data_IF_258694445169
#
_entry.id   IF_258694445169
#
_cell.length_a   1.000
_cell.length_b   1.000
_cell.length_c   1.000
_cell.angle_alpha   90.00
_cell.angle_beta   90.00
_cell.angle_gamma   90.00
#
_symmetry.space_group_name_H-M   'P 1'
#
loop_
_entity.id
_entity.type
_entity.pdbx_description
1 polymer ?
#
# COMPACT_ATOMS: atom_id res chain seq x y z
N UNK A 1 -6.07 15.33 -9.50
CA UNK A 1 -5.99 13.86 -9.12
C UNK A 1 -4.48 13.15 -9.57
N UNK A 2 -3.85 12.72 -8.68
CA UNK A 2 -2.44 11.67 -8.91
C UNK A 2 -2.92 10.74 -8.45
N UNK A 3 -2.77 9.48 -9.82
CA UNK A 3 -2.17 8.18 -9.51
C UNK A 3 -0.87 8.01 -9.24
N UNK A 4 -0.38 7.04 -8.26
CA UNK A 4 0.88 6.68 -8.42
C UNK A 4 1.31 5.16 -8.41
N UNK A 5 2.18 4.40 -9.07
CA UNK A 5 2.26 3.04 -8.94
C UNK A 5 3.64 2.66 -9.30
N UNK A 6 3.99 1.88 -7.54
CA UNK A 6 5.30 1.55 -7.61
C UNK A 6 6.18 0.96 -8.74
N UNK A 7 7.52 0.87 -8.71
CA UNK A 7 8.58 0.60 -9.91
C UNK A 7 8.13 -1.15 -9.99
N UNK A 8 8.26 -1.29 -9.20
CA UNK A 8 8.07 -2.59 -8.56
C UNK A 8 6.75 -3.40 -9.62
N UNK A 9 5.52 -2.76 -8.72
CA UNK A 9 4.45 -3.18 -9.50
C UNK A 9 4.21 -3.28 -10.88
N UNK A 10 4.87 -2.49 -11.41
CA UNK A 10 4.74 -2.06 -13.22
C UNK A 10 6.03 -3.32 -13.73
N UNK A 11 7.00 -3.28 -13.11
CA UNK A 11 7.42 -4.95 -13.61
C UNK A 11 7.15 -5.48 -13.31
N UNK A 12 7.04 -6.25 -12.47
CA UNK A 12 5.84 -7.36 -12.25
C UNK A 12 4.63 -7.14 -13.30
N UNK A 13 3.56 -6.59 -13.70
CA UNK A 13 2.65 -6.20 -15.09
C UNK A 13 3.60 -6.48 -15.96
N UNK A 14 4.41 -6.07 -16.40
CA UNK A 14 5.51 -6.48 -17.34
C UNK A 14 5.71 -7.71 -17.39
N UNK A 15 6.46 -8.72 -16.23
CA UNK A 15 6.77 -9.73 -16.25
C UNK A 15 5.41 -10.79 -16.46
N UNK A 16 4.44 -10.88 -16.04
CA UNK A 16 3.28 -10.98 -15.74
C UNK A 16 2.65 -11.61 -17.14
N UNK A 17 3.21 -10.93 -18.36
CA UNK A 17 2.67 -11.60 -20.16
C UNK A 17 1.78 -10.84 -20.65
N UNK A 18 1.61 -10.82 -21.52
CA UNK A 18 0.30 -9.97 -22.41
C UNK A 18 -0.97 -9.99 -22.49
N UNK A 19 -1.47 -10.85 -21.34
CA UNK A 19 -2.69 -10.75 -20.54
C UNK A 19 -2.90 -9.44 -20.03
N UNK A 20 -1.93 -8.75 -19.21
CA UNK A 20 -1.58 -7.50 -18.42
C UNK A 20 -0.96 -6.92 -19.13
N UNK A 21 -0.80 -6.49 -20.43
CA UNK A 21 -0.09 -5.51 -21.36
C UNK A 21 -0.94 -4.05 -20.88
N UNK A 22 -2.41 -4.28 -21.19
CA UNK A 22 -3.52 -3.44 -21.23
C UNK A 22 -3.30 -2.31 -19.64
N UNK A 23 -2.98 -2.97 -18.18
CA UNK A 23 -2.64 -2.29 -17.64
C UNK A 23 -1.40 -2.26 -17.23
N UNK A 24 -0.49 -2.39 -17.66
CA UNK A 24 0.97 -1.99 -17.79
C UNK A 24 1.06 -0.94 -19.00
N UNK A 25 0.28 -0.33 -19.70
CA UNK A 25 0.42 0.57 -20.32
C UNK A 25 -0.71 1.52 -19.74
N UNK A 26 -1.69 1.45 -19.02
CA UNK A 26 -2.19 2.31 -18.60
C UNK A 26 -1.19 2.80 -17.08
N UNK A 27 -0.67 2.03 -16.36
CA UNK A 27 0.36 2.20 -15.37
C UNK A 27 1.41 3.00 -16.11
N UNK A 28 1.80 3.07 -17.40
CA UNK A 28 3.08 3.96 -17.25
C UNK A 28 2.38 5.13 -18.04
N UNK A 29 1.30 5.09 -18.67
CA UNK A 29 0.73 6.12 -19.09
C UNK A 29 -0.11 7.10 -18.50
N UNK A 30 -0.70 6.57 -17.20
CA UNK A 30 -1.57 7.37 -16.74
C UNK A 30 -1.39 7.61 -14.98
N UNK A 31 -0.01 6.70 -14.58
CA UNK A 31 0.22 6.84 -13.38
C UNK A 31 1.52 7.63 -12.91
N UNK A 32 1.76 8.38 -11.81
CA UNK A 32 3.16 8.40 -11.74
C UNK A 32 4.05 7.21 -10.96
N UNK A 33 5.25 7.71 -10.76
CA UNK A 33 5.86 6.68 -9.73
C UNK A 33 5.88 7.31 -8.25
N UNK A 34 5.92 6.26 -7.47
CA UNK A 34 5.90 6.99 -6.06
C UNK A 34 7.11 7.76 -5.84
N UNK A 35 7.08 9.33 -5.01
CA UNK A 35 8.04 9.69 -4.78
C UNK A 35 8.91 9.32 -3.59
N UNK A 36 10.06 9.63 -3.45
CA UNK A 36 10.93 8.91 -2.63
C UNK A 36 9.87 8.98 -1.24
N UNK A 37 10.43 8.57 -0.34
CA UNK A 37 10.23 8.43 1.27
C UNK A 37 10.74 9.69 1.94
N UNK A 38 9.45 10.80 2.46
CA UNK A 38 9.67 11.72 2.64
C UNK A 38 10.77 11.43 4.19
N UNK A 39 10.70 10.96 5.16
CA UNK A 39 11.82 10.80 5.74
C UNK A 39 12.89 9.65 6.01
N UNK A 40 13.97 10.09 5.51
CA UNK A 40 15.04 8.68 5.53
C UNK A 40 15.51 8.46 7.07
N UNK A 41 14.72 9.07 8.18
CA UNK A 41 15.09 8.31 9.59
C UNK A 41 14.63 7.40 9.99
N UNK A 42 13.78 6.86 9.22
CA UNK A 42 13.07 5.75 10.49
C UNK A 42 12.50 4.05 9.53
N UNK A 43 13.77 3.51 8.75
CA UNK A 43 14.27 2.52 8.65
C UNK A 43 14.41 1.84 10.18
N UNK A 44 14.61 2.25 11.73
CA UNK A 44 14.44 1.70 12.73
C UNK A 44 12.89 1.20 13.53
N UNK A 45 12.48 0.35 13.00
CA UNK A 45 10.92 0.38 13.30
C UNK A 45 11.42 -1.72 13.88
N UNK A 46 11.95 -1.81 15.08
CA UNK A 46 12.24 -3.09 15.70
C UNK A 46 11.00 -3.13 16.22
N UNK A 47 10.07 -4.21 15.30
CA UNK A 47 9.38 -5.28 15.89
C UNK A 47 9.40 -6.43 16.07
N UNK A 48 9.96 -7.11 17.19
CA UNK A 48 9.70 -8.36 17.57
C UNK A 48 8.74 -8.44 18.14
N UNK A 49 7.87 -9.38 16.94
CA UNK A 49 6.47 -10.15 17.38
C UNK A 49 6.48 -11.46 16.00
N UNK A 50 6.96 -12.41 16.78
CA UNK A 50 6.99 -13.90 16.46
C UNK A 50 5.18 -14.24 17.03
N UNK A 51 5.12 -14.88 15.54
CA UNK A 51 3.87 -15.35 15.59
C UNK A 51 3.22 -16.15 14.14
N UNK A 52 3.37 -16.91 13.36
CA UNK A 52 2.97 -17.52 11.87
C UNK A 52 1.45 -17.61 12.45
N UNK A 53 0.55 -18.09 11.06
CA UNK A 53 0.47 -18.22 9.77
C UNK A 53 -0.34 -18.31 9.15
N UNK A 54 -1.41 -18.34 7.65
CA UNK A 54 -0.08 -18.68 6.79
C UNK A 54 -1.41 -18.31 5.66
N UNK A 55 -0.91 -19.00 4.43
CA UNK A 55 -1.32 -18.83 3.16
C UNK A 55 -1.20 -17.82 2.07
N UNK A 56 -0.26 -17.87 0.83
CA UNK A 56 0.35 -19.24 0.29
C UNK A 56 0.83 -18.44 -0.90
N UNK A 57 1.71 -19.21 -1.30
CA UNK A 57 2.11 -19.27 -2.87
C UNK A 57 3.48 -18.74 -3.23
N UNK A 58 5.03 -19.30 -3.80
CA UNK A 58 5.76 -18.71 -4.65
C UNK A 58 7.17 -18.23 -4.29
N UNK A 59 7.56 -19.07 -3.54
CA UNK A 59 9.15 -19.04 -3.39
C UNK A 59 10.25 -18.93 -4.80
N UNK A 60 10.99 -17.85 -5.11
CA UNK A 60 11.49 -17.30 -6.34
C UNK A 60 11.95 -16.02 -5.87
N UNK A 61 13.41 -15.60 -6.11
CA UNK A 61 14.75 -14.99 -5.50
C UNK A 61 13.74 -13.75 -6.15
N UNK A 62 12.70 -12.80 -5.35
CA UNK A 62 11.57 -11.73 -5.84
C UNK A 62 12.58 -10.61 -5.99
N UNK A 63 12.47 -9.69 -7.17
CA UNK A 63 12.64 -8.44 -6.99
C UNK A 63 12.24 -7.75 -6.58
N UNK A 64 11.84 -5.94 -6.35
CA UNK A 64 11.63 -5.41 -5.02
C UNK A 64 10.15 -5.81 -4.98
N UNK A 65 9.62 -5.51 -3.85
CA UNK A 65 8.12 -6.38 -3.81
C UNK A 65 7.18 -4.64 -3.52
N UNK A 66 6.26 -5.01 -4.24
CA UNK A 66 5.32 -3.75 -4.45
C UNK A 66 5.27 -3.06 -3.16
N UNK A 67 4.71 -4.01 -2.24
CA UNK A 67 3.58 -4.10 -1.26
C UNK A 67 4.71 -3.16 0.09
N UNK A 68 6.00 -3.50 -0.17
CA UNK A 68 6.90 -2.73 0.77
C UNK A 68 7.33 -1.15 0.46
N UNK A 69 7.02 -0.88 -1.29
CA UNK A 69 6.96 0.39 -1.31
C UNK A 69 6.18 1.18 -0.90
N UNK A 70 5.37 0.59 -1.20
CA UNK A 70 3.93 1.70 -0.68
C UNK A 70 3.69 1.65 0.78
N UNK A 71 4.29 0.82 1.65
CA UNK A 71 4.36 1.09 3.03
C UNK A 71 5.24 1.88 3.51
N UNK A 72 6.76 1.77 2.80
CA UNK A 72 7.93 2.77 2.81
C UNK A 72 7.06 4.23 2.16
N UNK A 73 6.47 4.52 1.27
CA UNK A 73 6.06 5.88 0.87
C UNK A 73 4.92 6.24 1.88
N UNK A 74 4.31 5.43 2.62
CA UNK A 74 3.23 5.90 3.42
C UNK A 74 3.70 6.42 4.39
N UNK A 75 4.70 5.99 5.20
CA UNK A 75 5.51 6.00 6.45
C UNK A 75 4.53 5.33 7.18
N UNK A 76 4.62 5.92 8.34
CA UNK A 76 3.99 5.86 9.98
C UNK A 76 2.66 6.84 10.43
N UNK A 77 2.74 7.75 9.68
CA UNK A 77 1.58 8.80 9.52
C UNK A 77 0.64 8.82 8.36
N UNK A 78 1.13 8.73 7.68
CA UNK A 78 0.43 9.24 6.14
C UNK A 78 0.70 10.75 5.68
N UNK A 79 1.91 11.33 6.44
CA UNK A 79 2.02 12.99 5.97
C UNK A 79 1.89 13.19 4.57
N UNK A 80 2.10 12.01 3.30
CA UNK A 80 1.57 12.22 2.24
C UNK A 80 -0.15 12.20 1.76
N UNK A 81 -0.80 12.09 2.89
CA UNK A 81 -1.89 11.98 2.42
C UNK A 81 -2.51 11.06 1.44
N UNK A 82 -2.38 9.89 1.60
CA UNK A 82 -1.85 9.25 0.33
C UNK A 82 -3.18 8.28 0.85
N UNK A 83 -4.08 7.86 -0.68
CA UNK A 83 -5.24 7.10 -0.18
C UNK A 83 -4.75 5.52 -1.19
N UNK A 84 -4.75 4.52 -0.36
CA UNK A 84 -4.30 3.10 -0.93
C UNK A 84 -5.40 2.26 -1.74
N UNK A 85 -4.95 2.07 -2.59
CA UNK A 85 -6.08 0.83 -3.34
C UNK A 85 -5.37 -0.85 -3.83
N UNK A 86 -5.82 -1.37 -3.06
CA UNK A 86 -5.43 -2.45 -3.17
C UNK A 86 -6.39 -3.55 -3.33
N UNK A 87 -5.92 -4.88 -3.84
CA UNK A 87 -6.54 -6.43 -3.93
C UNK A 87 -5.83 -7.10 -2.78
N UNK A 88 -4.56 -6.93 -2.03
CA UNK A 88 -4.46 -7.94 -1.06
C UNK A 88 -4.67 -7.34 -0.04
N UNK A 89 -5.01 -8.66 0.44
CA UNK A 89 -5.70 -8.75 2.30
C UNK A 89 -4.52 -7.94 3.00
N UNK A 90 -3.35 -8.74 3.27
CA UNK A 90 -2.27 -8.92 3.68
C UNK A 90 -1.83 -7.15 4.20
N UNK A 91 -1.05 -6.91 2.66
CA UNK A 91 -1.52 -5.59 2.77
C UNK A 91 -2.35 -4.71 3.72
N UNK A 92 -3.85 -4.71 3.10
CA UNK A 92 -4.98 -3.84 3.88
C UNK A 92 -4.63 -4.04 5.45
N UNK A 93 -4.70 -5.09 5.98
CA UNK A 93 -4.61 -5.09 7.32
C UNK A 93 -3.19 -4.19 7.81
N UNK A 94 -2.02 -4.69 7.42
CA UNK A 94 -0.78 -3.82 7.62
C UNK A 94 -0.70 -2.38 7.38
N UNK A 95 -1.34 -1.93 6.19
CA UNK A 95 -1.83 -0.67 6.49
C UNK A 95 -2.95 0.23 7.54
N UNK A 96 -3.70 -0.88 8.10
CA UNK A 96 -5.09 -0.25 8.94
C UNK A 96 -4.73 0.30 10.17
N UNK A 97 -2.92 0.17 10.40
CA UNK A 97 -2.49 0.16 11.44
C UNK A 97 -1.64 1.64 11.64
N UNK A 98 -1.80 2.40 10.54
CA UNK A 98 -1.22 3.72 10.31
C UNK A 98 -2.76 4.24 10.67
N UNK A 99 -2.80 5.10 11.03
CA UNK A 99 -3.50 6.48 11.49
C UNK A 99 -3.98 7.06 9.82
N UNK A 100 -4.91 7.60 8.96
CA UNK A 100 -5.26 8.51 7.97
C UNK A 100 -4.56 7.73 6.87
N UNK A 101 -4.64 6.90 6.96
CA UNK A 101 -4.68 6.01 5.74
C UNK A 101 -6.12 5.28 4.99
N UNK A 102 -6.78 5.87 4.48
CA UNK A 102 -7.72 5.52 3.81
C UNK A 102 -7.59 4.20 2.82
N UNK A 103 -8.33 3.16 2.55
CA UNK A 103 -7.98 1.73 2.06
C UNK A 103 -9.16 1.81 0.65
N UNK A 104 -8.92 1.61 -0.12
CA UNK A 104 -10.12 1.19 -1.10
C UNK A 104 -9.90 -0.14 -1.98
N UNK A 105 -10.98 -0.59 -2.22
CA UNK A 105 -10.83 -2.30 -3.20
C UNK A 105 -11.61 -2.47 -4.32
N UNK A 106 -11.67 -3.33 -5.04
CA UNK A 106 -13.12 -3.72 -5.98
C UNK A 106 -13.15 -4.83 -5.28
N UNK A 107 -14.74 -5.13 -5.39
CA UNK A 107 -15.74 -6.34 -5.33
C UNK A 107 -16.44 -6.55 -6.17
N UNK A 108 -16.24 -7.49 -7.09
CA UNK A 108 -16.62 -7.90 -7.72
C UNK A 108 -16.65 -6.62 -8.85
N UNK A 109 -17.57 -6.14 -9.28
CA UNK A 109 -17.76 -4.54 -9.98
C UNK A 109 -17.93 -3.35 -9.22
N UNK A 110 -18.09 -3.08 -7.62
CA UNK A 110 -18.07 -2.07 -7.30
C UNK A 110 -16.89 -1.51 -6.64
N UNK A 111 -16.13 -0.52 -6.46
CA UNK A 111 -15.26 0.39 -5.72
C UNK A 111 -15.58 0.60 -3.91
N UNK A 112 -14.74 -0.25 -3.22
CA UNK A 112 -15.36 -0.16 -1.76
C UNK A 112 -14.26 0.67 -0.69
N UNK A 113 -15.04 1.97 -0.76
CA UNK A 113 -13.81 2.25 0.75
C UNK A 113 -14.33 1.70 2.04
N UNK A 114 -13.08 1.04 2.57
CA UNK A 114 -13.18 0.52 3.97
C UNK A 114 -13.55 1.82 4.71
N UNK A 115 -14.00 1.09 6.25
CA UNK A 115 -14.30 1.94 7.73
C UNK A 115 -13.32 2.46 7.97
N UNK A 116 -12.87 3.63 8.49
CA UNK A 116 -11.71 4.39 9.08
C UNK A 116 -11.32 3.61 9.93
N UNK A 117 -9.89 2.50 10.35
CA UNK A 117 -9.38 2.19 11.24
C UNK A 117 -9.45 2.57 11.97
N UNK A 118 -9.79 1.63 13.51
CA UNK A 118 -9.32 2.28 14.75
C UNK A 118 -8.82 3.05 15.49
N UNK A 119 -7.12 2.45 14.66
CA UNK A 119 -6.30 3.81 14.89
C UNK A 119 -6.69 4.98 14.16
N UNK A 120 -7.45 5.44 13.11
CA UNK A 120 -7.38 6.64 12.27
C UNK A 120 -8.23 7.38 13.86
N UNK A 121 -9.12 6.79 14.06
CA UNK A 121 -10.30 7.02 14.83
C UNK A 121 -9.77 8.03 16.37
N UNK A 122 -8.92 6.53 16.86
CA UNK A 122 -8.27 6.85 18.38
C UNK A 122 -6.95 8.27 17.73
N UNK A 123 -6.88 8.64 16.50
CA UNK A 123 -6.11 9.99 16.17
C UNK A 123 -7.10 10.85 16.39
N UNK A 124 -8.04 11.11 15.52
CA UNK A 124 -8.90 12.17 14.88
C UNK A 124 -9.70 12.18 16.95
N UNK A 125 -9.93 11.55 17.55
CA UNK A 125 -10.59 11.78 18.62
C UNK A 125 -9.40 12.22 19.72
N UNK A 126 -8.47 12.22 19.50
CA UNK A 126 -7.41 13.30 20.48
C UNK A 126 -7.00 14.29 20.12
N UNK A 127 -7.27 14.53 18.58
CA UNK A 127 -7.03 15.98 17.78
C UNK A 127 -8.19 16.57 18.32
N UNK A 128 -9.05 16.22 18.46
CA UNK A 128 -10.69 17.34 19.07
C UNK A 128 -10.52 17.11 20.27
N UNK A 129 -10.31 16.73 21.32
CA UNK A 129 -10.02 17.09 22.38
C UNK A 129 -9.01 18.11 23.07
N UNK A 130 -8.47 18.81 21.79
CA UNK A 130 -7.41 20.29 22.56
C UNK A 130 -8.30 21.75 21.50
#
# INVERSE_FOLDING_TARGET
MHLFVPRSAREELKALGPEFQKAYNFAIGHCRGLPPPRNENQAGGSGSGSDEEGGGGGGGEKGPDPAKEIVAAIGADNEGKYLVASQDENLRVRLRRIPGCPLVFVSRTVLVMEQPSGKSKAEFEKAECR
#
